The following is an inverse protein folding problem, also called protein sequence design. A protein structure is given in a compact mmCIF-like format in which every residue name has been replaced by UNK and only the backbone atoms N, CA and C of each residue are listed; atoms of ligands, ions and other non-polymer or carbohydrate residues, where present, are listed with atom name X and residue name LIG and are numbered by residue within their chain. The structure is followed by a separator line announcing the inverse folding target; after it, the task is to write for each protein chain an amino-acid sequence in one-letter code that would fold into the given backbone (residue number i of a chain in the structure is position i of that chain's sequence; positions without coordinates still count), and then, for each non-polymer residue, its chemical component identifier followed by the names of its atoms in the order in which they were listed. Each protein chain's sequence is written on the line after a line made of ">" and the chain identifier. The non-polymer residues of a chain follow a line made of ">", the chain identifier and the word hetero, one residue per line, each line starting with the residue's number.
data_IF_712176473186
#
_entry.id   IF_712176473186
#
_cell.length_a   1.000
_cell.length_b   1.000
_cell.length_c   1.000
_cell.angle_alpha   90.00
_cell.angle_beta   90.00
_cell.angle_gamma   90.00
#
_symmetry.space_group_name_H-M   'P 1'
#
loop_
_entity.id
_entity.type
_entity.pdbx_description
1 polymer ?
#
# COMPACT_ATOMS: atom_id res chain seq x y z
N UNK A 1 -2.06 -8.64 16.30
CA UNK A 1 -2.06 -7.95 15.09
C UNK A 1 -0.71 -7.08 14.41
N UNK A 2 0.12 -7.42 14.02
CA UNK A 2 1.65 -6.16 13.33
C UNK A 2 0.79 -5.53 12.25
N UNK A 3 0.25 -6.34 11.49
CA UNK A 3 -0.08 -5.59 10.22
C UNK A 3 -1.23 -6.46 9.41
N UNK A 4 -1.74 -5.42 8.56
CA UNK A 4 -3.02 -5.78 7.52
C UNK A 4 -2.76 -5.16 5.70
N UNK A 5 -3.16 -5.80 5.25
CA UNK A 5 -3.18 -5.44 3.48
C UNK A 5 -4.68 -6.03 3.23
N UNK A 6 -5.45 -4.82 3.39
CA UNK A 6 -6.93 -5.23 2.75
C UNK A 6 -7.86 -6.25 3.74
N UNK A 7 -8.24 -7.48 3.27
CA UNK A 7 -8.61 -8.53 4.18
C UNK A 7 -7.20 -9.35 4.43
N UNK A 8 -6.42 -8.93 4.09
CA UNK A 8 -4.86 -9.82 4.73
C UNK A 8 -4.08 -9.91 6.38
N UNK A 9 -4.62 -10.32 7.32
CA UNK A 9 -3.80 -10.43 8.78
C UNK A 9 -2.62 -10.79 8.26
N UNK A 10 -1.74 -9.92 9.06
CA UNK A 10 -0.25 -10.45 9.29
C UNK A 10 0.12 -10.71 10.66
N UNK A 11 -0.20 -11.63 11.29
CA UNK A 11 0.13 -12.23 12.71
C UNK A 11 1.03 -13.26 12.91
N UNK A 12 1.19 -13.81 14.28
CA UNK A 12 2.24 -14.83 14.77
C UNK A 12 1.70 -16.28 14.30
N UNK A 13 0.74 -16.45 14.20
CA UNK A 13 -0.31 -17.63 13.68
C UNK A 13 -0.41 -18.29 12.40
N UNK A 14 -0.18 -16.83 11.35
CA UNK A 14 -0.41 -16.85 10.20
C UNK A 14 1.18 -17.08 9.41
N UNK A 15 0.85 -15.32 9.44
CA UNK A 15 2.15 -14.80 8.66
C UNK A 15 2.42 -13.47 9.48
N UNK A 16 3.98 -13.16 10.08
CA UNK A 16 4.38 -12.23 10.79
C UNK A 16 5.00 -11.85 9.96
N UNK A 17 4.96 -10.25 10.00
CA UNK A 17 5.86 -9.47 9.37
C UNK A 17 7.17 -8.89 10.46
N UNK A 18 8.21 -9.17 10.03
CA UNK A 18 9.23 -9.85 10.71
C UNK A 18 9.97 -7.86 10.16
N UNK A 19 10.15 -8.09 8.57
CA UNK A 19 11.41 -6.54 8.56
C UNK A 19 10.63 -6.03 7.44
N UNK A 20 10.08 -4.47 7.82
CA UNK A 20 9.66 -3.54 7.06
C UNK A 20 10.71 -2.80 6.40
N UNK A 21 11.14 -2.96 5.03
CA UNK A 21 11.86 -2.04 4.40
C UNK A 21 11.17 -0.84 3.30
N UNK A 22 11.34 0.45 3.90
CA UNK A 22 10.13 1.54 3.11
C UNK A 22 11.32 2.07 2.43
N UNK A 23 11.07 3.08 0.72
CA UNK A 23 11.77 3.47 0.61
C UNK A 23 11.11 4.73 0.09
N UNK A 24 11.30 6.00 -0.17
CA UNK A 24 10.75 7.21 -0.58
C UNK A 24 11.35 7.56 -1.83
N UNK A 25 11.12 7.41 -3.19
CA UNK A 25 11.88 8.29 -4.15
C UNK A 25 11.12 9.37 -4.34
N UNK A 26 11.61 10.53 -4.18
CA UNK A 26 10.76 11.81 -4.62
C UNK A 26 11.46 11.84 -5.60
N UNK A 27 10.84 12.80 -6.62
CA UNK A 27 10.53 13.40 -7.88
C UNK A 27 11.79 14.59 -8.37
N UNK A 28 13.26 14.99 -8.20
CA UNK A 28 13.65 15.55 -8.18
C UNK A 28 14.66 16.08 -9.50
N UNK A 29 15.05 17.36 -9.71
CA UNK A 29 16.30 17.16 -11.09
C UNK A 29 17.24 18.37 -10.69
N UNK A 30 18.26 17.68 -11.22
CA UNK A 30 19.60 18.81 -10.96
C UNK A 30 20.01 19.68 -12.29
N UNK A 31 19.63 20.99 -12.20
CA UNK A 31 20.10 21.95 -12.82
C UNK A 31 21.46 22.06 -13.07
N UNK A 32 22.49 21.87 -13.87
CA UNK A 32 23.52 22.36 -13.84
C UNK A 32 24.17 23.44 -14.12
N UNK A 33 24.76 24.17 -13.39
CA UNK A 33 25.55 25.57 -13.32
C UNK A 33 27.24 25.53 -13.44
N UNK A 34 27.29 26.73 -14.61
CA UNK A 34 28.71 26.86 -14.74
C UNK A 34 29.53 27.39 -13.03
N UNK A 35 30.70 27.23 -12.85
CA UNK A 35 30.96 27.35 -11.61
C UNK A 35 30.70 27.65 -10.19
N UNK A 36 29.76 26.45 -10.27
CA UNK A 36 28.78 26.48 -8.25
C UNK A 36 28.57 24.84 -8.37
N UNK A 37 27.95 25.04 -7.47
CA UNK A 37 26.92 23.51 -7.36
C UNK A 37 25.94 23.35 -8.21
N UNK A 38 25.51 22.73 -8.66
CA UNK A 38 23.96 22.51 -9.67
C UNK A 38 22.60 22.97 -8.35
N UNK A 39 21.69 23.29 -9.34
CA UNK A 39 20.26 23.66 -8.24
C UNK A 39 19.78 22.28 -8.25
N UNK A 40 19.41 22.02 -7.57
CA UNK A 40 18.32 20.96 -6.74
C UNK A 40 16.53 21.39 -6.74
N UNK A 41 16.08 21.14 -8.41
CA UNK A 41 14.56 21.30 -8.56
C UNK A 41 13.65 20.24 -8.10
N UNK A 42 12.75 20.54 -7.17
CA UNK A 42 11.39 19.63 -6.80
C UNK A 42 10.35 19.77 -7.47
N UNK A 43 10.60 18.27 -8.20
CA UNK A 43 8.98 17.96 -9.02
C UNK A 43 8.17 17.07 -8.49
N UNK A 44 8.21 17.36 -6.90
CA UNK A 44 6.63 16.56 -6.28
C UNK A 44 6.84 15.04 -5.80
N UNK A 45 6.15 14.63 -5.37
CA UNK A 45 6.25 13.30 -4.48
C UNK A 45 6.50 12.25 -5.26
N UNK A 46 7.57 11.43 -5.30
CA UNK A 46 7.73 10.09 -6.17
C UNK A 46 6.80 8.62 -5.81
N UNK A 47 7.38 7.94 -6.26
CA UNK A 47 7.01 6.36 -6.01
C UNK A 47 7.36 6.45 -4.43
N UNK A 48 6.33 5.49 -3.40
CA UNK A 48 6.60 5.62 -2.25
C UNK A 48 6.33 3.69 -2.55
N UNK A 49 7.74 2.74 -2.02
CA UNK A 49 7.42 1.27 -2.20
C UNK A 49 7.71 1.49 -0.76
N UNK A 50 7.18 -0.34 -0.44
CA UNK A 50 7.30 -1.06 0.63
C UNK A 50 8.13 -2.25 0.38
N UNK A 51 8.90 -2.93 1.39
CA UNK A 51 8.94 -4.59 1.02
C UNK A 51 8.32 -5.13 2.52
N UNK A 52 7.60 -6.10 2.63
CA UNK A 52 7.65 -7.18 3.41
C UNK A 52 8.12 -8.16 3.83
N UNK A 53 9.03 -8.71 4.38
CA UNK A 53 9.55 -9.64 4.52
C UNK A 53 9.11 -10.86 6.04
N UNK A 54 8.91 -11.63 5.78
CA UNK A 54 8.14 -13.02 6.83
C UNK A 54 8.76 -13.93 6.54
N UNK A 55 9.07 -14.52 7.79
CA UNK A 55 8.99 -16.50 7.48
C UNK A 55 7.78 -17.01 8.26
N UNK A 56 7.53 -17.77 7.90
CA UNK A 56 5.97 -18.51 8.35
C UNK A 56 6.66 -20.14 8.72
N UNK A 57 5.89 -20.54 9.68
CA UNK A 57 6.12 -22.28 9.79
C UNK A 57 4.62 -22.98 9.32
N UNK A 58 4.52 -23.76 7.97
CA UNK A 58 2.99 -23.99 8.01
C UNK A 58 2.73 -25.14 9.41
N UNK A 59 3.54 -26.30 9.63
CA UNK A 59 3.09 -27.21 10.18
C UNK A 59 2.68 -27.09 11.75
N UNK A 60 3.15 -25.57 12.12
CA UNK A 60 2.48 -24.96 13.41
C UNK A 60 1.04 -25.00 13.93
N UNK A 61 0.97 -24.28 12.81
CA UNK A 61 -0.46 -23.69 13.07
C UNK A 61 -1.45 -24.03 11.51
N UNK A 62 -1.55 -25.32 11.41
CA UNK A 62 -2.76 -25.66 10.53
C UNK A 62 -2.75 -25.47 9.42
N UNK A 63 -1.36 -24.99 8.81
CA UNK A 63 -1.13 -24.96 7.29
C UNK A 63 -2.17 -23.58 6.83
N UNK A 64 -2.87 -22.62 7.71
CA UNK A 64 -3.28 -21.00 7.59
C UNK A 64 -2.84 -20.20 7.08
N UNK A 65 -1.41 -20.34 7.37
CA UNK A 65 -0.74 -19.18 6.61
C UNK A 65 -0.05 -19.55 4.76
N UNK A 66 -0.60 -20.80 4.33
CA UNK A 66 -0.49 -21.37 3.15
C UNK A 66 -2.08 -21.05 2.47
N UNK A 67 -2.67 -20.98 3.15
CA UNK A 67 -3.94 -20.63 2.06
C UNK A 67 -4.16 -19.05 2.34
N UNK A 68 -3.66 -18.43 2.87
CA UNK A 68 -3.50 -16.79 3.09
C UNK A 68 -2.41 -16.12 1.98
N UNK A 69 -0.93 -17.38 1.83
CA UNK A 69 -0.40 -16.85 0.69
C UNK A 69 -0.81 -16.87 -0.46
N UNK A 70 -1.65 -17.78 -0.77
CA UNK A 70 -2.87 -18.09 -2.25
C UNK A 70 -3.44 -17.08 -2.17
N UNK A 71 -4.43 -16.83 -1.65
CA UNK A 71 -4.86 -15.75 -1.46
C UNK A 71 -4.29 -14.20 -1.72
N UNK A 72 -3.28 -13.84 -1.31
CA UNK A 72 -2.08 -12.55 -1.44
C UNK A 72 -1.92 -12.71 -2.91
N UNK A 73 -1.48 -14.39 -3.01
CA UNK A 73 -1.02 -14.45 -5.18
C UNK A 73 -1.89 -13.90 -5.53
N UNK A 74 -3.32 -14.29 -5.35
CA UNK A 74 -3.94 -13.63 -6.00
C UNK A 74 -5.01 -12.56 -6.32
N UNK A 75 -4.68 -11.63 -5.32
CA UNK A 75 -4.64 -10.02 -4.60
C UNK A 75 -4.32 -9.14 -5.87
N UNK A 76 -2.47 -9.87 -5.43
CA UNK A 76 -1.60 -9.20 -6.68
C UNK A 76 -1.75 -9.68 -7.71
N UNK A 77 -2.37 -11.05 -8.30
CA UNK A 77 -2.70 -10.96 -9.94
C UNK A 77 -4.27 -9.84 -9.97
N UNK A 78 -4.41 -9.65 -9.57
CA UNK A 78 -5.92 -8.75 -9.64
C UNK A 78 -5.14 -7.66 -9.41
N UNK A 79 -4.45 -6.60 -9.13
CA UNK A 79 -3.61 -5.41 -9.15
C UNK A 79 -4.90 -4.63 -8.38
N UNK A 80 -5.26 -5.23 -7.41
CA UNK A 80 -6.31 -4.53 -6.12
C UNK A 80 -5.43 -3.83 -5.21
N UNK A 81 -5.98 -2.60 -5.15
CA UNK A 81 -5.17 -1.10 -4.19
C UNK A 81 -5.71 -1.58 -2.93
N UNK A 82 -5.43 -1.92 -1.83
CA UNK A 82 -5.89 -2.45 -0.64
C UNK A 82 -5.14 -1.60 0.45
N UNK A 83 -5.93 -1.35 1.20
CA UNK A 83 -5.84 -0.45 2.69
C UNK A 83 -4.34 -1.00 3.29
N UNK A 84 -3.37 -0.34 3.52
CA UNK A 84 -2.42 -1.23 4.15
C UNK A 84 -2.22 -0.44 5.87
N UNK A 85 -2.38 -1.20 6.93
CA UNK A 85 -2.90 -0.52 8.22
C UNK A 85 -1.54 -1.53 9.22
N UNK A 86 -0.89 -0.44 10.26
CA UNK A 86 -0.06 -1.40 10.94
C UNK A 86 -0.11 -0.83 12.30
N UNK A 87 -0.61 -1.76 12.99
CA UNK A 87 -0.85 -1.87 14.50
C UNK A 87 0.12 -2.04 15.76
N UNK A 88 0.38 -1.19 16.19
CA UNK A 88 2.05 -1.17 17.39
C UNK A 88 0.97 -0.85 18.89
N UNK A 89 2.33 -1.05 19.54
CA UNK A 89 1.34 -0.77 20.94
C UNK A 89 1.14 0.46 21.27
N UNK A 90 1.87 1.67 19.89
CA UNK A 90 1.10 2.70 20.63
C UNK A 90 0.17 3.35 19.78
N UNK A 91 -0.81 2.55 18.76
CA UNK A 91 -1.75 2.96 18.03
C UNK A 91 -2.00 2.13 16.81
N UNK A 92 -3.08 2.80 16.11
CA UNK A 92 -2.94 2.26 14.39
C UNK A 92 -2.98 3.41 13.62
N UNK A 93 -1.71 2.69 12.98
CA UNK A 93 -0.91 3.98 11.62
C UNK A 93 -1.81 3.27 10.61
N UNK A 94 -2.48 4.10 9.43
CA UNK A 94 -3.16 4.00 8.58
C UNK A 94 -2.10 4.26 7.44
N UNK A 95 -1.49 3.61 6.50
CA UNK A 95 -0.97 4.04 5.58
C UNK A 95 -1.21 4.29 4.23
N UNK A 96 -2.48 4.42 3.88
CA UNK A 96 -3.70 4.33 2.81
C UNK A 96 -3.67 3.15 2.06
N UNK A 97 -3.71 3.30 0.82
CA UNK A 97 -3.81 2.56 0.02
C UNK A 97 -2.65 2.14 -0.73
N UNK A 98 -2.65 0.88 -0.99
CA UNK A 98 -0.89 0.15 -1.66
C UNK A 98 -1.18 -1.12 -2.54
N UNK A 99 -0.94 -1.09 -3.63
CA UNK A 99 -0.86 -2.10 -4.30
C UNK A 99 0.38 -2.69 -4.55
N UNK A 100 0.21 -4.20 -4.71
CA UNK A 100 1.25 -4.73 -4.81
C UNK A 100 2.09 -5.26 -6.03
N UNK A 101 3.18 -5.23 -5.68
CA UNK A 101 3.81 -4.91 -7.60
C UNK A 101 4.74 -6.33 -7.89
N UNK A 102 4.87 -7.29 -6.50
CA UNK A 102 5.61 -8.63 -6.90
C UNK A 102 5.50 -9.21 -5.44
N UNK A 103 5.27 -10.34 -5.14
CA UNK A 103 5.47 -11.86 -4.73
C UNK A 103 6.00 -12.23 -4.67
N UNK A 104 7.38 -12.46 -3.87
CA UNK A 104 8.19 -13.79 -4.01
C UNK A 104 8.22 -14.90 -2.85
N UNK A 105 7.69 -15.86 -2.79
CA UNK A 105 8.28 -16.88 -1.58
C UNK A 105 9.15 -17.77 -2.15
N UNK A 106 10.14 -18.24 -0.95
CA UNK A 106 11.33 -19.23 -0.95
C UNK A 106 10.54 -20.27 0.16
N UNK A 107 10.40 -21.89 -0.06
CA UNK A 107 10.04 -23.18 0.40
C UNK A 107 11.25 -23.93 0.60
N UNK A 108 11.19 -24.25 2.18
CA UNK A 108 12.74 -24.72 2.70
C UNK A 108 12.39 -25.79 3.31
N UNK A 109 13.12 -26.88 3.46
CA UNK A 109 12.64 -28.06 4.07
C UNK A 109 11.33 -28.88 3.82
N UNK A 110 10.94 -30.09 2.73
CA UNK A 110 10.04 -30.40 2.75
C UNK A 110 9.66 -32.01 3.52
N UNK A 111 8.63 -31.95 4.51
CA UNK A 111 8.58 -33.16 4.65
C UNK A 111 8.13 -34.47 3.59
N UNK A 112 8.04 -35.39 4.25
CA UNK A 112 7.44 -37.01 3.31
C UNK A 112 6.17 -36.56 2.89
N UNK A 113 5.39 -36.24 3.03
CA UNK A 113 4.13 -35.56 2.87
C UNK A 113 4.08 -34.15 1.49
N UNK A 114 5.73 -33.85 1.44
CA UNK A 114 5.91 -32.60 0.20
C UNK A 114 5.54 -30.77 0.84
N UNK A 115 4.94 -31.13 1.85
CA UNK A 115 5.19 -29.58 2.77
C UNK A 115 5.69 -29.12 2.88
N UNK A 116 5.76 -27.86 3.12
CA UNK A 116 7.33 -27.27 3.15
C UNK A 116 7.06 -26.81 4.44
N UNK A 117 8.52 -26.86 5.33
CA UNK A 117 8.14 -26.49 6.84
C UNK A 117 8.90 -25.14 6.81
N UNK A 118 8.95 -24.66 6.05
CA UNK A 118 9.65 -23.11 6.25
C UNK A 118 8.97 -22.45 5.03
N UNK A 119 8.29 -21.03 5.32
CA UNK A 119 8.21 -20.34 4.17
C UNK A 119 8.77 -18.97 4.59
N UNK A 120 9.53 -18.58 3.55
CA UNK A 120 9.96 -17.26 3.32
C UNK A 120 9.39 -16.16 2.26
N UNK A 121 8.93 -15.55 2.94
CA UNK A 121 7.96 -14.36 1.63
C UNK A 121 8.41 -13.25 1.45
N UNK A 122 8.40 -12.39 0.37
CA UNK A 122 9.05 -11.30 0.29
C UNK A 122 7.33 -10.49 -0.67
N UNK A 123 7.21 -9.34 0.24
CA UNK A 123 5.79 -8.43 -0.49
C UNK A 123 6.26 -7.65 -1.18
N UNK A 124 6.36 -6.79 -2.44
CA UNK A 124 6.90 -5.72 -2.60
C UNK A 124 5.47 -4.71 -3.12
N UNK A 125 5.51 -3.55 -2.57
CA UNK A 125 4.05 -3.20 -3.08
C UNK A 125 4.63 -1.39 -3.46
N UNK A 126 3.40 -0.65 -3.90
CA UNK A 126 3.82 0.73 -4.15
C UNK A 126 2.64 1.29 -3.91
N UNK A 127 2.97 2.47 -3.18
CA UNK A 127 1.55 3.44 -2.68
C UNK A 127 1.00 3.87 -3.65
N UNK A 128 -0.24 3.29 -3.89
CA UNK A 128 -1.22 3.88 -4.96
C UNK A 128 -1.98 5.22 -4.26
N UNK A 129 -1.38 6.49 -4.80
CA UNK A 129 -2.18 7.64 -4.73
C UNK A 129 -3.20 7.67 -5.78
N UNK A 130 -4.73 7.10 -5.21
CA UNK A 130 -6.12 7.39 -5.65
C UNK A 130 -5.76 9.22 -5.74
N UNK A 131 -5.55 9.91 -6.48
CA UNK A 131 -5.32 11.34 -6.02
C UNK A 131 -6.82 11.75 -6.55
N UNK A 132 -7.99 11.65 -6.24
CA UNK A 132 -9.08 12.00 -6.23
C UNK A 132 -9.30 13.32 -5.05
N UNK A 133 -8.74 13.37 -4.60
CA UNK A 133 -8.01 14.35 -3.47
C UNK A 133 -7.31 15.73 -4.57
N UNK A 134 -6.48 15.31 -5.12
CA UNK A 134 -5.97 16.35 -6.23
C UNK A 134 -6.98 16.97 -7.26
N UNK A 135 -8.08 15.81 -7.60
CA UNK A 135 -9.13 16.63 -8.62
C UNK A 135 -10.02 17.14 -7.41
N UNK A 136 -10.68 17.27 -6.16
CA UNK A 136 -10.78 18.12 -5.25
C UNK A 136 -10.41 19.50 -5.32
N UNK A 137 -9.00 19.07 -4.74
CA UNK A 137 -7.83 20.32 -4.49
C UNK A 137 -7.95 21.54 -5.82
N UNK A 138 -8.17 20.89 -7.72
CA UNK A 138 -8.31 21.48 -8.64
C UNK A 138 -9.58 22.01 -8.74
N UNK A 139 -10.13 21.47 -8.22
CA UNK A 139 -11.96 22.39 -7.92
C UNK A 139 -11.80 23.69 -7.20
N UNK A 140 -11.03 23.45 -6.03
CA UNK A 140 -10.68 24.54 -5.64
C UNK A 140 -10.02 25.72 -5.59
N UNK A 141 -8.84 25.50 -6.65
CA UNK A 141 -8.20 26.15 -7.14
C UNK A 141 -8.19 27.15 -8.57
N UNK A 142 -9.74 26.58 -9.17
CA UNK A 142 -9.90 27.85 -9.97
C UNK A 142 -10.71 28.57 -9.69
N UNK A 143 -10.55 29.88 -9.22
CA UNK A 143 -10.93 30.71 -8.19
C UNK A 143 -12.35 31.42 -9.18
N UNK A 144 -13.44 30.86 -8.81
CA UNK A 144 -14.76 30.98 -9.65
C UNK A 144 -15.86 30.22 -9.75
N UNK A 145 -15.27 28.73 -8.99
CA UNK A 145 -16.28 27.80 -9.64
C UNK A 145 -16.60 26.76 -8.04
N UNK A 146 -17.49 27.17 -7.75
CA UNK A 146 -18.02 25.85 -6.27
C UNK A 146 -18.76 24.64 -6.73
N UNK A 147 -17.42 23.86 -6.17
CA UNK A 147 -18.30 22.18 -6.56
C UNK A 147 -18.83 21.66 -5.02
N UNK A 148 -19.91 21.93 -4.37
CA UNK A 148 -20.59 20.64 -3.35
C UNK A 148 -21.31 19.63 -3.59
N UNK A 149 -21.06 18.60 -3.02
CA UNK A 149 -21.37 17.42 -3.19
C UNK A 149 -22.58 16.78 -1.94
N UNK A 150 -23.75 16.26 -1.66
CA UNK A 150 -24.35 16.18 -0.60
C UNK A 150 -25.18 15.29 -0.44
N UNK A 151 -24.89 14.06 0.54
CA UNK A 151 -25.75 12.86 1.12
C UNK A 151 -26.92 13.28 1.38
N UNK A 152 -27.63 13.03 1.02
CA UNK A 152 -29.54 13.35 1.50
C UNK A 152 -30.07 11.99 2.53
N UNK A 153 -30.77 12.13 3.38
CA UNK A 153 -30.96 11.07 4.41
C UNK A 153 -32.31 9.86 3.71
N UNK A 154 -32.40 9.94 2.31
CA UNK A 154 -32.62 8.52 1.72
C UNK A 154 -31.77 8.33 0.69
N UNK A 155 -30.28 8.31 0.74
CA UNK A 155 -29.23 7.49 -0.25
C UNK A 155 -29.55 8.09 -1.36
N UNK A 156 -30.38 9.48 -1.74
CA UNK A 156 -30.04 10.43 -2.48
C UNK A 156 -28.92 10.72 -3.05
N UNK A 157 -27.86 10.95 -4.09
CA UNK A 157 -26.78 12.20 -3.69
C UNK A 157 -27.29 13.07 -4.48
N UNK A 158 -26.33 14.33 -4.22
CA UNK A 158 -26.92 15.64 -5.13
C UNK A 158 -25.92 16.29 -5.05
N UNK A 159 -25.07 16.79 -6.83
CA UNK A 159 -24.13 17.75 -6.99
C UNK A 159 -24.46 18.48 -7.53
N UNK A 160 -24.25 20.12 -6.81
CA UNK A 160 -24.56 21.55 -7.35
C UNK A 160 -23.18 22.56 -7.96
N UNK A 161 -23.22 22.86 -8.83
CA UNK A 161 -22.33 23.74 -8.97
C UNK A 161 -22.91 24.86 -9.67
N UNK A 162 -21.77 26.17 -8.53
CA UNK A 162 -22.35 27.63 -8.76
C UNK A 162 -21.10 28.26 -8.88
N UNK A 163 -21.29 29.20 -10.28
CA UNK A 163 -20.38 29.69 -10.44
C UNK A 163 -20.52 31.32 -9.65
N UNK A 164 -19.44 31.59 -9.20
CA UNK A 164 -18.98 33.06 -8.70
C UNK A 164 -18.83 34.24 -9.65
N UNK A 165 -20.13 34.77 -9.58
CA UNK A 165 -19.67 35.98 -10.49
C UNK A 165 -19.49 37.36 -10.14
#
# INVERSE_FOLDING_TARGET
>A
MLMAWGPFRFTVPNYSVETVRRSLSPRMEEQPVIGAAPLLHRLGPGAEEITLESTFHPRHFNGRGLSQLAGVREAVNALVPLHLVHVNSAGQNIFGQWLATSISNEETTFDTAGTPQTVTVTLAMKRYDQSAARLAALSLSAGGISLSAGIGAGGSFNVSLRLGF
#
